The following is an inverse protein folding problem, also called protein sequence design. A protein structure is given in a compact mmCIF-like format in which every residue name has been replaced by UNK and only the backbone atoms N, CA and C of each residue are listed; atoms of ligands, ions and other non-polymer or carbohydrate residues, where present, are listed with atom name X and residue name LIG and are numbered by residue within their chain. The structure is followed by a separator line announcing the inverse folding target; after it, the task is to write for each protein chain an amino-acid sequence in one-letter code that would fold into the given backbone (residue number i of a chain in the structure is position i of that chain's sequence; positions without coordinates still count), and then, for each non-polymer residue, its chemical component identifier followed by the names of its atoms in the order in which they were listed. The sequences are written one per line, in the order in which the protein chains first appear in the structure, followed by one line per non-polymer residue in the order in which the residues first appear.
data_IF_853143960496
#
_entry.id   IF_853143960496
#
_cell.length_a   1.000
_cell.length_b   1.000
_cell.length_c   1.000
_cell.angle_alpha   90.00
_cell.angle_beta   90.00
_cell.angle_gamma   90.00
#
_symmetry.space_group_name_H-M   'P 1'
#
loop_
_entity.id
_entity.type
_entity.pdbx_description
1 polymer ?
#
# COMPACT_ATOMS: atom_id res chain seq x y z
N UNK A 1 -12.62 -1.11 20.19
CA UNK A 1 -11.98 -0.51 19.37
C UNK A 1 -11.85 -0.79 18.06
N UNK A 2 -12.46 -0.33 17.37
CA UNK A 2 -12.03 -1.07 15.58
C UNK A 2 -10.78 -1.92 15.82
N UNK A 3 -11.36 -2.72 14.94
CA UNK A 3 -10.02 -4.03 14.21
C UNK A 3 -10.11 -4.13 12.50
N UNK A 4 -8.57 -4.70 12.62
CA UNK A 4 -8.73 -5.02 10.95
C UNK A 4 -9.56 -6.08 10.72
N UNK A 5 -10.12 -5.86 9.31
CA UNK A 5 -11.28 -6.87 9.01
C UNK A 5 -10.29 -8.28 8.24
N UNK A 6 -9.99 -9.23 8.16
CA UNK A 6 -9.45 -10.45 7.79
C UNK A 6 -10.17 -11.23 6.86
N UNK A 7 -9.81 -11.01 5.50
CA UNK A 7 -11.04 -12.03 4.27
C UNK A 7 -10.11 -12.65 3.49
N UNK A 8 -10.48 -13.75 3.45
CA UNK A 8 -9.71 -14.18 1.83
C UNK A 8 -9.90 -13.43 0.15
N UNK A 9 -9.15 -13.50 -0.49
CA UNK A 9 -9.53 -13.03 -1.50
C UNK A 9 -8.66 -11.99 -2.37
N UNK A 10 -8.91 -11.53 -3.26
CA UNK A 10 -7.59 -10.39 -4.30
C UNK A 10 -8.37 -8.78 -3.96
N UNK A 11 -7.44 -8.52 -3.10
CA UNK A 11 -7.45 -7.03 -2.53
C UNK A 11 -7.86 -5.71 -4.03
N UNK A 12 -7.82 -6.42 -5.21
CA UNK A 12 -7.61 -5.89 -6.55
C UNK A 12 -9.05 -5.79 -6.66
N UNK A 13 -10.10 -6.43 -5.58
CA UNK A 13 -11.61 -6.53 -6.08
C UNK A 13 -12.22 -6.19 -4.71
N UNK A 14 -12.59 -4.96 -3.87
CA UNK A 14 -12.76 -4.75 -2.97
C UNK A 14 -14.37 -4.79 -2.86
N UNK A 15 -14.95 -5.92 -2.57
CA UNK A 15 -16.51 -5.80 -2.19
C UNK A 15 -17.18 -4.63 -1.41
N UNK A 16 -16.74 -3.50 -0.98
CA UNK A 16 -17.16 -2.69 -0.65
C UNK A 16 -17.86 -1.42 -1.20
N UNK A 17 -18.75 -0.66 -1.10
CA UNK A 17 -19.19 0.18 -1.46
C UNK A 17 -18.72 1.40 -1.35
N UNK A 18 -19.33 2.30 -2.28
CA UNK A 18 -18.58 3.38 -2.02
C UNK A 18 -16.96 3.98 -2.38
N UNK A 19 -16.07 4.81 -1.91
CA UNK A 19 -15.05 5.10 -1.92
C UNK A 19 -13.92 4.07 -1.15
N UNK A 20 -12.82 3.31 -2.17
CA UNK A 20 -12.68 2.38 -2.01
C UNK A 20 -10.70 2.92 -1.90
N UNK A 21 -9.98 2.57 -0.75
CA UNK A 21 -8.24 2.70 -1.48
C UNK A 21 -8.25 1.77 -1.31
N UNK A 22 -7.11 1.17 -2.25
CA UNK A 22 -5.99 -0.09 -2.31
C UNK A 22 -5.11 0.07 -2.08
N UNK A 23 -4.17 -0.10 -0.84
CA UNK A 23 -2.87 0.31 -0.18
C UNK A 23 -2.27 -0.98 -1.02
N UNK A 24 -0.79 -0.54 -1.62
CA UNK A 24 0.57 -1.59 -1.57
C UNK A 24 1.88 -0.91 -1.37
N UNK A 25 2.42 -1.50 -1.49
CA UNK A 25 4.05 -1.05 -1.10
C UNK A 25 4.98 -1.40 -2.03
N UNK A 26 5.69 -0.17 -2.57
CA UNK A 26 6.54 -0.10 -3.96
C UNK A 26 7.68 0.16 -2.97
N UNK A 27 8.44 0.09 -3.89
CA UNK A 27 10.35 0.50 -3.32
C UNK A 27 10.65 1.78 -4.31
N UNK A 28 11.69 2.13 -4.07
CA UNK A 28 12.10 3.64 -3.74
C UNK A 28 13.21 3.55 -4.84
N UNK A 29 13.18 2.53 -6.12
CA UNK A 29 14.34 2.32 -7.25
C UNK A 29 13.41 2.23 -8.45
N UNK A 30 11.86 2.26 -8.74
CA UNK A 30 10.77 2.74 -9.69
C UNK A 30 11.15 0.89 -9.89
N UNK A 31 11.43 -0.11 -9.61
CA UNK A 31 10.88 -1.54 -9.72
C UNK A 31 8.91 -2.23 -9.62
N UNK A 32 9.06 -2.66 -10.61
CA UNK A 32 7.72 -3.26 -10.87
C UNK A 32 7.60 -4.24 -11.45
N UNK A 33 7.06 -5.58 -10.80
CA UNK A 33 7.22 -6.88 -11.77
C UNK A 33 7.08 -8.28 -11.04
N UNK A 34 7.15 -8.35 -9.67
CA UNK A 34 6.87 -9.20 -8.66
C UNK A 34 5.87 -8.74 -8.17
N UNK A 35 4.95 -10.12 -7.49
CA UNK A 35 4.05 -9.35 -6.32
C UNK A 35 2.74 -8.98 -6.33
N UNK A 36 2.34 -8.29 -5.59
CA UNK A 36 0.64 -7.61 -5.90
C UNK A 36 0.66 -6.68 -6.98
N UNK A 37 1.73 -6.12 -7.35
CA UNK A 37 2.12 -5.20 -8.49
C UNK A 37 1.62 -6.09 -9.73
N UNK A 38 1.57 -7.22 -9.74
CA UNK A 38 1.05 -7.89 -11.19
C UNK A 38 -0.29 -8.18 -11.23
N UNK A 39 -1.11 -8.12 -9.80
CA UNK A 39 -2.54 -8.40 -9.69
C UNK A 39 -3.00 -7.22 -10.48
N UNK A 40 -2.34 -5.75 -9.79
CA UNK A 40 -2.60 -4.33 -9.92
C UNK A 40 -2.45 -4.17 -11.73
N UNK A 41 -1.50 -4.44 -12.29
CA UNK A 41 -1.22 -4.26 -14.05
C UNK A 41 -1.85 -5.35 -14.69
N UNK A 42 -2.74 -6.48 -13.86
CA UNK A 42 -3.45 -7.46 -14.54
C UNK A 42 -4.37 -6.78 -15.18
N UNK A 43 -5.25 -5.75 -13.76
CA UNK A 43 -6.19 -4.92 -13.69
C UNK A 43 -6.43 -3.45 -14.51
N UNK A 44 -5.89 -3.06 -14.21
CA UNK A 44 -5.35 -1.79 -14.80
C UNK A 44 -3.91 -0.78 -15.10
N UNK A 45 -3.73 -0.56 -16.33
CA UNK A 45 -2.31 -0.21 -16.49
C UNK A 45 -1.59 1.10 -15.68
N UNK A 46 -2.96 1.67 -15.46
CA UNK A 46 -2.47 3.24 -14.79
C UNK A 46 -1.57 3.63 -13.71
N UNK A 47 -1.47 2.77 -12.54
CA UNK A 47 -0.83 2.60 -11.21
C UNK A 47 0.23 2.17 -11.61
N UNK A 48 0.48 1.28 -12.56
CA UNK A 48 2.19 1.19 -12.52
C UNK A 48 2.69 2.06 -13.92
N UNK A 49 2.37 3.10 -14.89
CA UNK A 49 2.27 3.83 -15.50
C UNK A 49 2.80 4.99 -14.56
N UNK A 50 1.90 5.35 -14.08
CA UNK A 50 2.14 6.72 -12.97
C UNK A 50 2.84 6.69 -12.05
N UNK A 51 3.11 5.13 -11.81
CA UNK A 51 4.73 4.76 -10.62
C UNK A 51 5.65 5.05 -11.27
N UNK A 52 5.87 4.89 -12.85
CA UNK A 52 6.85 4.72 -13.57
C UNK A 52 7.20 6.22 -13.84
N UNK A 53 6.46 6.87 -14.18
CA UNK A 53 6.47 8.34 -14.61
C UNK A 53 6.63 9.03 -13.23
N UNK A 54 6.50 9.18 -12.30
CA UNK A 54 6.98 9.45 -11.24
C UNK A 54 8.25 9.37 -10.61
N UNK A 55 8.48 7.95 -10.98
CA UNK A 55 10.07 7.48 -10.21
C UNK A 55 10.81 8.17 -11.19
N UNK A 56 10.72 8.86 -12.83
CA UNK A 56 11.48 9.42 -13.40
C UNK A 56 11.28 10.61 -13.91
N UNK A 57 10.46 11.51 -13.14
CA UNK A 57 10.34 12.82 -12.73
C UNK A 57 11.29 13.09 -11.58
N UNK A 58 11.19 11.90 -10.46
CA UNK A 58 12.14 12.03 -9.12
C UNK A 58 11.34 13.30 -8.28
N UNK A 59 10.22 13.82 -8.47
CA UNK A 59 9.41 14.91 -7.74
C UNK A 59 8.96 14.19 -6.58
N UNK A 60 9.32 14.80 -5.36
CA UNK A 60 9.13 13.67 -4.45
C UNK A 60 9.11 12.25 -4.10
N UNK A 61 9.94 11.39 -5.04
CA UNK A 61 9.95 10.28 -5.53
C UNK A 61 10.50 9.13 -4.01
N UNK A 62 10.30 9.49 -2.68
CA UNK A 62 11.12 9.28 -1.43
C UNK A 62 10.14 8.17 -0.62
N UNK A 63 10.97 7.72 0.44
CA UNK A 63 10.17 6.58 1.38
C UNK A 63 9.62 7.52 2.39
N UNK A 64 8.50 6.65 2.18
CA UNK A 64 6.80 7.37 3.17
C UNK A 64 6.11 8.34 2.27
N UNK A 65 6.14 8.42 0.73
CA UNK A 65 5.99 9.45 0.00
C UNK A 65 4.76 8.54 -0.71
N UNK A 66 3.46 9.01 -0.93
CA UNK A 66 2.08 8.10 -1.37
C UNK A 66 1.34 9.08 -2.67
N UNK A 67 1.63 8.20 -4.20
CA UNK A 67 0.89 8.67 -5.20
C UNK A 67 -0.11 7.61 -5.52
N UNK A 68 -1.61 8.63 -4.91
CA UNK A 68 -3.24 8.44 -5.45
C UNK A 68 -3.32 8.31 -6.76
N UNK A 69 -3.66 6.82 -7.64
CA UNK A 69 -3.93 7.02 -8.65
C UNK A 69 -5.76 6.68 -8.91
N UNK A 70 -6.21 6.83 -9.47
CA UNK A 70 -8.11 6.66 -9.50
C UNK A 70 -7.87 5.69 -10.84
N UNK A 71 -8.39 4.42 -10.45
CA UNK A 71 -8.83 3.54 -11.37
C UNK A 71 -9.82 3.12 -12.01
N UNK A 72 -10.92 3.37 -11.21
CA UNK A 72 -12.52 3.55 -11.15
C UNK A 72 -13.39 4.34 -10.13
N UNK A 73 -13.99 5.04 -10.61
CA UNK A 73 -15.43 6.22 -10.09
C UNK A 73 -15.13 6.21 -8.70
N UNK A 74 -15.17 5.15 -8.02
CA UNK A 74 -14.92 5.24 -6.53
C UNK A 74 -14.09 4.04 -5.99
N UNK A 75 -12.91 4.19 -6.58
CA UNK A 75 -11.74 3.27 -6.66
C UNK A 75 -10.32 4.10 -6.58
N UNK A 76 -9.16 4.08 -5.62
CA UNK A 76 -8.06 4.42 -6.15
C UNK A 76 -6.99 2.94 -5.58
N UNK A 77 -5.92 3.14 -6.32
CA UNK A 77 -4.72 2.11 -5.97
C UNK A 77 -3.86 3.73 -5.21
N UNK A 78 -3.27 3.73 -3.76
CA UNK A 78 -1.96 4.22 -3.10
C UNK A 78 -1.09 3.42 -3.53
N UNK A 79 -0.30 3.88 -4.63
CA UNK A 79 1.13 3.45 -4.50
C UNK A 79 2.38 4.27 -3.31
N UNK A 80 2.28 3.42 -2.39
CA UNK A 80 3.10 3.89 -0.91
C UNK A 80 4.53 3.45 -1.00
N UNK A 81 5.68 4.69 -0.88
CA UNK A 81 6.84 3.98 -1.28
C UNK A 81 7.39 3.41 -0.07
N UNK A 82 7.50 2.14 0.61
CA UNK A 82 7.61 1.81 1.83
C UNK A 82 8.90 0.87 2.02
N UNK A 83 9.54 0.60 0.50
CA UNK A 83 10.33 -0.23 0.48
C UNK A 83 11.85 0.35 0.27
N UNK A 84 12.84 -0.15 0.61
CA UNK A 84 14.20 0.38 0.07
C UNK A 84 14.74 -0.47 -0.88
N UNK A 85 14.96 -0.55 -1.85
CA UNK A 85 15.60 -1.06 -2.86
C UNK A 85 14.94 -2.60 -2.93
N UNK A 86 15.02 -3.70 -3.58
CA UNK A 86 14.28 -4.84 -3.68
C UNK A 86 14.95 -6.22 -2.89
N UNK A 87 16.45 -6.27 -2.45
CA UNK A 87 17.40 -6.77 -1.97
C UNK A 87 17.61 -6.47 -0.87
N UNK A 88 18.30 -7.37 0.42
CA UNK A 88 18.48 -7.20 1.63
C UNK A 88 20.04 -6.11 1.12
N UNK A 89 20.25 -5.70 1.98
CA UNK A 89 21.39 -4.65 2.37
C UNK A 89 22.75 -5.50 2.28
N UNK A 90 23.93 -4.66 1.90
CA UNK A 90 25.15 -5.86 2.39
C UNK A 90 25.36 -6.46 4.54
N UNK A 91 24.95 -5.52 4.85
CA UNK A 91 24.43 -5.45 6.24
C UNK A 91 23.33 -6.73 7.06
N UNK A 92 23.04 -7.15 5.36
CA UNK A 92 21.35 -8.25 5.95
C UNK A 92 19.98 -7.63 6.00
N UNK A 93 20.24 -6.58 6.35
CA UNK A 93 19.13 -5.43 6.61
C UNK A 93 17.73 -5.90 5.91
N UNK A 94 16.45 -6.56 5.83
CA UNK A 94 15.50 -5.81 5.21
C UNK A 94 15.12 -5.18 4.28
N UNK A 95 14.48 -4.91 2.84
CA UNK A 95 14.05 -4.06 2.29
C UNK A 95 13.06 -2.96 2.88
N UNK A 96 12.04 -3.83 3.50
CA UNK A 96 11.38 -3.24 4.66
C UNK A 96 11.67 -1.96 5.32
N UNK A 97 10.81 -0.32 4.97
CA UNK A 97 11.14 0.31 6.29
C UNK A 97 9.76 0.85 7.07
N UNK A 98 9.95 0.35 8.07
CA UNK A 98 8.54 0.18 8.93
C UNK A 98 8.35 2.05 9.26
N UNK A 99 9.16 2.76 9.17
CA UNK A 99 8.77 4.01 9.94
C UNK A 99 8.06 4.83 8.39
N UNK A 100 8.94 4.43 6.95
CA UNK A 100 8.31 4.94 5.66
C UNK A 100 6.33 4.65 5.44
N UNK A 101 6.18 3.37 6.20
CA UNK A 101 4.95 2.27 6.26
C UNK A 101 4.16 3.53 6.73
N UNK A 102 4.66 4.01 8.08
CA UNK A 102 3.31 4.71 8.92
C UNK A 102 3.46 6.01 8.42
N UNK A 103 4.39 6.74 7.97
CA UNK A 103 4.68 8.00 6.95
C UNK A 103 3.12 7.83 6.18
N UNK A 104 3.88 6.80 5.54
CA UNK A 104 2.63 6.44 4.01
C UNK A 104 1.15 5.89 4.65
N UNK A 105 0.62 5.16 5.34
CA UNK A 105 -0.32 5.22 5.90
C UNK A 105 -1.08 5.81 6.60
N UNK A 106 -0.13 7.18 7.27
CA UNK A 106 -0.90 8.04 7.80
C UNK A 106 -1.48 9.04 6.64
N UNK A 107 -0.25 9.43 5.45
CA UNK A 107 -1.23 9.95 4.35
C UNK A 107 -2.42 9.32 3.87
N UNK A 108 -2.37 8.48 3.40
CA UNK A 108 -3.89 7.23 2.98
C UNK A 108 -4.91 7.59 4.23
N UNK A 109 -4.58 7.55 5.51
CA UNK A 109 -5.13 7.37 6.44
C UNK A 109 -6.12 9.43 6.07
N UNK A 110 -5.23 10.23 5.80
CA UNK A 110 -5.84 11.56 5.82
C UNK A 110 -6.42 10.99 4.15
N UNK A 111 -6.06 11.22 3.21
CA UNK A 111 -6.51 10.98 1.99
C UNK A 111 -8.09 10.04 2.00
N UNK A 112 -8.12 8.98 2.57
CA UNK A 112 -9.47 7.93 3.14
C UNK A 112 -10.70 8.87 3.93
N UNK A 113 -10.30 9.86 4.67
CA UNK A 113 -11.14 10.82 5.37
C UNK A 113 -12.05 11.37 4.64
N UNK A 114 -10.90 12.49 3.68
CA UNK A 114 -11.39 13.23 2.78
C UNK A 114 -12.37 12.55 1.92
N UNK A 115 -11.93 11.27 1.49
CA UNK A 115 -12.86 10.81 0.53
C UNK A 115 -13.80 10.18 1.22
N UNK A 116 -14.36 9.75 2.40
CA UNK A 116 -15.08 9.11 3.16
C UNK A 116 -14.77 7.81 2.92
N UNK A 117 -13.59 7.26 2.54
CA UNK A 117 -13.24 5.64 1.78
C UNK A 117 -12.65 4.85 2.81
N UNK A 118 -13.15 3.61 2.38
CA UNK A 118 -12.36 1.98 3.59
C UNK A 118 -11.27 1.89 3.01
N UNK A 119 -10.61 1.58 3.08
CA UNK A 119 -8.92 0.95 3.12
C UNK A 119 -8.55 -0.88 3.19
N UNK A 120 -8.00 -1.23 2.00
CA UNK A 120 -7.94 -2.53 1.53
C UNK A 120 -6.87 -2.72 0.93
N UNK A 121 -6.12 -3.46 1.34
CA UNK A 121 -4.70 -3.72 1.38
C UNK A 121 -4.15 -5.86 1.36
N UNK A 122 -3.40 -5.90 0.29
CA UNK A 122 -2.64 -7.48 1.02
C UNK A 122 -2.24 -7.35 2.11
N UNK A 123 -1.24 -8.35 2.79
CA UNK A 123 -0.40 -8.45 3.28
C UNK A 123 0.69 -7.98 3.30
N UNK A 124 0.70 -6.45 3.45
CA UNK A 124 1.68 -5.29 3.03
C UNK A 124 2.84 -5.70 3.72
N UNK A 125 3.97 -5.06 3.16
CA UNK A 125 5.64 -5.16 3.64
C UNK A 125 6.55 -7.25 3.81
N UNK A 126 4.87 -7.70 3.71
CA UNK A 126 5.59 -9.03 4.11
C UNK A 126 6.20 -9.55 2.49
N UNK A 127 6.58 -10.95 3.12
CA UNK A 127 7.16 -11.39 2.09
C UNK A 127 8.19 -11.11 1.28
N UNK A 128 8.67 -10.69 0.07
CA UNK A 128 9.45 -9.94 -0.35
C UNK A 128 10.17 -8.88 0.20
N UNK A 129 9.79 -7.81 0.79
CA UNK A 129 10.54 -7.17 1.32
C UNK A 129 10.97 -7.36 2.79
N UNK A 130 10.41 -8.54 3.16
CA UNK A 130 11.27 -8.77 4.43
C UNK A 130 10.82 -8.60 5.92
N UNK A 131 9.64 -8.29 5.82
CA UNK A 131 8.97 -7.34 6.78
C UNK A 131 8.20 -8.48 7.48
N UNK A 132 7.47 -8.00 8.84
CA UNK A 132 6.80 -9.64 9.65
C UNK A 132 5.50 -8.57 10.15
N UNK A 133 4.26 -9.61 10.29
CA UNK A 133 3.15 -8.78 9.97
C UNK A 133 2.84 -8.24 11.50
N UNK A 134 3.78 -8.60 12.45
CA UNK A 134 3.30 -8.49 14.26
C UNK A 134 3.89 -6.72 14.16
N UNK A 135 4.71 -6.18 12.79
CA UNK A 135 5.29 -4.78 12.99
C UNK A 135 4.19 -4.28 12.66
N UNK A 136 3.79 -4.56 11.17
CA UNK A 136 2.70 -3.68 10.53
C UNK A 136 1.33 -4.02 11.12
N UNK A 137 1.13 -4.85 11.42
CA UNK A 137 -0.24 -4.63 12.15
C UNK A 137 -0.03 -3.14 13.39
N UNK A 138 0.25 -3.06 14.26
CA UNK A 138 0.42 -2.34 14.93
C UNK A 138 0.52 -0.41 14.08
N UNK A 139 1.00 -0.85 13.22
CA UNK A 139 1.36 0.86 11.95
C UNK A 139 -0.24 1.07 11.11
N UNK A 140 -0.78 -0.18 11.12
CA UNK A 140 -2.32 0.32 10.25
C UNK A 140 -2.73 0.69 11.45
N UNK A 141 -3.20 0.26 12.70
CA UNK A 141 -3.93 0.16 13.84
C UNK A 141 -3.95 1.87 14.50
N UNK A 142 -2.35 2.34 14.63
CA UNK A 142 -2.27 3.91 14.50
C UNK A 142 -2.11 4.95 13.59
N UNK A 143 -2.36 4.44 12.44
CA UNK A 143 -2.49 5.32 11.26
C UNK A 143 -4.10 5.28 10.30
N UNK A 144 -5.01 4.17 11.19
CA UNK A 144 -5.91 3.95 9.85
C UNK A 144 -7.07 3.55 11.24
N UNK A 145 -7.12 2.88 12.39
CA UNK A 145 -8.41 2.65 12.92
C UNK A 145 -8.58 3.29 14.38
N UNK A 146 -7.59 3.97 14.52
CA UNK A 146 -7.64 5.04 15.47
C UNK A 146 -8.64 6.30 15.09
N UNK A 147 -8.22 6.75 13.33
CA UNK A 147 -8.61 7.28 12.88
C UNK A 147 -10.27 7.39 12.33
N UNK A 148 -10.77 5.30 12.75
CA UNK A 148 -12.05 5.02 12.74
C UNK A 148 -12.12 4.85 11.10
N UNK A 149 -11.05 4.69 10.52
CA UNK A 149 -11.14 4.08 8.97
C UNK A 149 -11.53 2.86 9.08
N UNK A 150 -12.47 2.31 8.24
CA UNK A 150 -12.89 0.86 8.41
C UNK A 150 -11.57 0.03 7.19
N UNK A 151 -11.42 -0.96 7.71
CA UNK A 151 -9.83 -1.44 7.04
C UNK A 151 -9.92 -2.38 7.00
N UNK A 152 -9.32 -3.73 5.63
CA UNK A 152 -9.50 -4.66 5.58
C UNK A 152 -8.31 -5.28 4.64
N UNK A 153 -8.10 -6.51 5.17
CA UNK A 153 -6.58 -6.95 4.88
C UNK A 153 -6.67 -8.46 4.37
N UNK A 154 -6.76 -8.92 3.06
CA UNK A 154 -6.63 -9.85 2.01
C UNK A 154 -5.73 -10.54 2.18
N UNK A 155 -6.00 -12.17 2.78
CA UNK A 155 -5.39 -12.96 2.56
C UNK A 155 -5.22 -14.28 1.43
N UNK A 156 -4.12 -14.48 0.98
CA UNK A 156 -4.72 -15.74 -0.09
C UNK A 156 -4.52 -17.00 0.46
N UNK A 157 -5.59 -18.08 0.46
CA UNK A 157 -5.66 -19.32 0.84
C UNK A 157 -4.37 -20.04 -0.28
#
# INVERSE_FOLDING_TARGET
MAKVNYITGDATNPQKNGNRIIVHVCNDIGGWGKGFVMAISKRWKEPEHEYRQWFKSNDNFSLGQVQFVQVEEELWVANLIGQHKIKKGENGYAPIRYEAILLGLEKVGQFAIDKKATVHMPRIGCGLAGGTWDKIEPLINKSLLENEIETYVYDFD
#
